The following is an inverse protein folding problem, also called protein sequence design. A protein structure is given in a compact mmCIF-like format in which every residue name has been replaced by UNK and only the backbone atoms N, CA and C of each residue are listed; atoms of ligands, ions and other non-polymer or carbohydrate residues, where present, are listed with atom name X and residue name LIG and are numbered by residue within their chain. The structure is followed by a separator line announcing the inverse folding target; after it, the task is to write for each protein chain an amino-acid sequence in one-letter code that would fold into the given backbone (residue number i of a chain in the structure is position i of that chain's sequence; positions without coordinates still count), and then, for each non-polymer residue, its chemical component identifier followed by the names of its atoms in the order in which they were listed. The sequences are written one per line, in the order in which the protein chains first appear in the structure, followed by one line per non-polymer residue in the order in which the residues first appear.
data_IF_863317459039
#
_entry.id   IF_863317459039
#
_cell.length_a   1.000
_cell.length_b   1.000
_cell.length_c   1.000
_cell.angle_alpha   90.00
_cell.angle_beta   90.00
_cell.angle_gamma   90.00
#
_symmetry.space_group_name_H-M   'P 1'
#
loop_
_entity.id
_entity.type
_entity.pdbx_description
1 polymer ?
#
# COMPACT_ATOMS: atom_id res chain seq x y z
N UNK A 1 -4.59 40.20 68.30
CA UNK A 1 -3.31 39.68 67.11
C UNK A 1 -3.46 38.01 67.45
N UNK A 2 -3.85 37.39 66.21
CA UNK A 2 -3.04 35.94 65.26
C UNK A 2 -3.60 35.97 64.41
N UNK A 3 -3.34 36.17 62.99
CA UNK A 3 -3.38 35.92 61.69
C UNK A 3 -3.81 34.68 61.41
N UNK A 4 -5.21 34.62 60.67
CA UNK A 4 -5.61 33.21 60.05
C UNK A 4 -5.00 32.95 58.74
N UNK A 5 -4.27 32.19 58.46
CA UNK A 5 -3.39 31.82 57.12
C UNK A 5 -4.63 30.63 56.55
N UNK A 6 -5.36 31.55 55.74
CA UNK A 6 -5.94 30.75 54.67
C UNK A 6 -5.58 30.29 53.61
N UNK A 7 -4.95 28.62 53.53
CA UNK A 7 -4.64 27.99 52.88
C UNK A 7 -5.33 27.67 52.01
N UNK A 8 -4.62 28.68 50.75
CA UNK A 8 -6.04 28.11 49.30
C UNK A 8 -5.26 26.93 48.72
N UNK A 9 -5.88 25.71 48.57
CA UNK A 9 -6.34 24.78 47.80
C UNK A 9 -6.18 24.67 46.35
N UNK A 10 -5.82 24.99 45.79
CA UNK A 10 -5.84 25.36 44.47
C UNK A 10 -5.92 23.82 43.55
N UNK A 11 -7.15 23.38 43.83
CA UNK A 11 -7.16 22.05 42.93
C UNK A 11 -6.93 22.09 41.05
N UNK A 12 -5.75 22.00 40.76
CA UNK A 12 -5.63 21.44 39.41
C UNK A 12 -6.51 20.31 38.95
N UNK A 13 -7.43 21.01 38.60
CA UNK A 13 -8.89 20.47 37.41
C UNK A 13 -7.89 20.15 35.90
N UNK A 14 -6.79 19.39 36.16
CA UNK A 14 -6.56 18.18 34.79
C UNK A 14 -7.59 17.49 34.36
N UNK A 15 -7.51 18.80 33.04
CA UNK A 15 -8.69 18.67 31.92
C UNK A 15 -8.45 16.95 31.52
N UNK A 16 -9.50 15.83 32.00
CA UNK A 16 -8.56 15.42 30.42
C UNK A 16 -8.02 15.47 29.25
N UNK A 17 -7.39 15.79 28.79
CA UNK A 17 -7.13 16.22 27.12
C UNK A 17 -7.68 15.05 26.61
N UNK A 18 -8.87 15.06 26.32
CA UNK A 18 -9.97 14.01 25.25
C UNK A 18 -8.88 14.20 24.10
N UNK A 19 -8.21 13.31 23.72
CA UNK A 19 -7.48 12.83 22.39
C UNK A 19 -8.49 12.73 21.35
N UNK A 20 -8.01 13.97 20.87
CA UNK A 20 -8.67 14.35 19.35
C UNK A 20 -8.71 13.36 18.06
N UNK A 21 -9.87 13.03 17.88
CA UNK A 21 -9.85 11.88 16.64
C UNK A 21 -9.14 12.33 15.42
N UNK A 22 -7.96 10.99 15.10
CA UNK A 22 -6.95 11.24 14.24
C UNK A 22 -8.23 11.21 12.59
N UNK A 23 -8.28 11.61 12.15
CA UNK A 23 -9.07 11.14 10.55
C UNK A 23 -8.41 10.46 9.45
N UNK A 24 -8.29 9.48 9.23
CA UNK A 24 -7.53 8.31 8.31
C UNK A 24 -8.45 9.06 6.98
N UNK A 25 -8.03 9.23 5.96
CA UNK A 25 -8.39 9.46 4.56
C UNK A 25 -8.00 7.83 3.69
N UNK A 26 -8.77 7.68 2.75
CA UNK A 26 -7.92 7.20 1.87
C UNK A 26 -8.33 6.92 0.48
N UNK A 27 -8.43 5.90 -0.56
CA UNK A 27 -9.31 5.75 -1.72
C UNK A 27 -9.37 4.38 -2.36
N UNK A 28 -9.74 3.64 -3.51
CA UNK A 28 -10.36 2.40 -3.34
C UNK A 28 -8.66 1.85 -3.79
N UNK A 29 -8.28 0.93 -3.12
CA UNK A 29 -7.23 -0.12 -3.64
C UNK A 29 -6.96 -1.33 -3.22
N UNK A 30 -8.46 -2.10 -3.61
CA UNK A 30 -7.78 -2.88 -3.01
C UNK A 30 -6.51 -4.00 -3.18
N UNK A 31 -6.29 -5.34 -2.45
CA UNK A 31 -6.80 -5.18 -0.82
C UNK A 31 -6.44 -4.18 0.09
N UNK A 32 -5.58 -3.44 -0.19
CA UNK A 32 -4.87 -2.14 0.79
C UNK A 32 -5.99 -1.45 1.63
N UNK A 33 -7.04 -1.45 0.94
CA UNK A 33 -8.24 -0.38 1.24
C UNK A 33 -9.52 -0.73 0.46
N UNK A 34 -10.45 -0.66 0.72
CA UNK A 34 -11.41 -0.68 0.02
C UNK A 34 -12.91 -0.89 1.16
N UNK A 35 -14.17 -0.74 0.34
CA UNK A 35 -15.10 -0.87 1.19
C UNK A 35 -15.97 -2.37 0.98
N UNK A 36 -15.77 -2.69 2.31
CA UNK A 36 -16.36 -4.05 2.61
C UNK A 36 -17.87 -4.31 3.48
N UNK A 37 -18.70 -3.98 3.17
CA UNK A 37 -20.19 -3.71 3.89
C UNK A 37 -20.24 -2.34 4.59
N UNK A 38 -20.11 -1.29 3.60
CA UNK A 38 -19.97 0.30 4.07
C UNK A 38 -19.02 0.76 5.16
N UNK A 39 -18.30 -0.38 5.10
CA UNK A 39 -16.74 -0.14 6.35
C UNK A 39 -15.49 -0.08 5.74
N UNK A 40 -14.62 0.50 6.00
CA UNK A 40 -13.26 1.25 4.98
C UNK A 40 -12.57 -0.44 5.68
N UNK A 41 -12.36 -1.14 4.71
CA UNK A 41 -11.40 -2.79 4.81
C UNK A 41 -10.38 -3.24 4.29
N UNK A 42 -9.17 -3.43 4.73
CA UNK A 42 -8.02 -4.19 3.74
C UNK A 42 -6.81 -4.07 5.09
N UNK A 43 -6.32 -4.75 3.87
CA UNK A 43 -4.79 -4.87 4.82
C UNK A 43 -4.06 -3.30 5.59
N UNK A 44 -4.34 -2.43 4.79
CA UNK A 44 -3.46 -0.93 5.36
C UNK A 44 -4.67 -0.10 6.39
N UNK A 45 -6.01 -0.36 6.28
CA UNK A 45 -7.18 -0.14 7.05
C UNK A 45 -7.28 -0.85 8.59
N UNK A 46 -7.61 -2.00 8.15
CA UNK A 46 -6.95 -2.86 9.36
C UNK A 46 -5.82 -2.56 10.15
N UNK A 47 -4.29 -2.47 9.79
CA UNK A 47 -3.28 -2.67 10.24
C UNK A 47 -3.70 -1.14 10.92
N UNK A 48 -3.56 0.16 10.01
CA UNK A 48 -4.06 1.62 10.61
C UNK A 48 -4.61 1.32 11.93
N UNK A 49 -6.10 0.37 12.27
CA UNK A 49 -6.87 0.25 13.38
C UNK A 49 -5.98 -0.56 14.10
N UNK A 50 -5.68 -1.40 14.02
CA UNK A 50 -4.63 -2.17 15.14
C UNK A 50 -3.75 -1.48 15.99
N UNK A 51 -3.01 -0.34 14.82
CA UNK A 51 -2.09 0.69 15.41
C UNK A 51 -2.78 1.67 16.34
N UNK A 52 -3.71 2.57 15.72
CA UNK A 52 -4.28 3.14 16.42
C UNK A 52 -5.00 2.71 18.13
N UNK A 53 -5.33 1.59 17.75
CA UNK A 53 -6.01 0.73 19.08
C UNK A 53 -5.22 0.49 19.90
N UNK A 54 -3.14 -0.14 19.70
CA UNK A 54 -2.32 -0.31 20.60
C UNK A 54 -2.06 1.05 21.05
N UNK A 55 -1.94 2.24 20.10
CA UNK A 55 -1.13 3.69 20.62
C UNK A 55 -2.42 4.45 21.01
N UNK A 56 -4.24 4.11 21.88
CA UNK A 56 -4.69 4.80 22.17
C UNK A 56 -5.30 5.85 21.87
N UNK A 57 -5.08 6.05 20.50
CA UNK A 57 -5.61 6.80 19.30
C UNK A 57 -6.96 6.61 18.77
N UNK A 58 -7.71 7.33 19.21
CA UNK A 58 -9.16 7.27 18.59
C UNK A 58 -8.79 8.13 16.86
N UNK A 59 -9.79 7.03 16.35
CA UNK A 59 -9.51 7.03 14.60
C UNK A 59 -10.64 6.98 13.99
N UNK A 60 -11.03 7.14 13.06
CA UNK A 60 -11.89 7.40 12.37
C UNK A 60 -11.69 7.38 10.35
N UNK A 61 -12.00 6.21 9.96
CA UNK A 61 -11.54 5.83 8.61
C UNK A 61 -12.92 6.93 7.20
N UNK A 62 -12.44 7.00 6.43
CA UNK A 62 -13.11 7.82 5.23
C UNK A 62 -12.33 7.21 3.91
N UNK A 63 -13.41 6.89 3.24
CA UNK A 63 -12.30 5.97 1.41
C UNK A 63 -13.59 7.58 0.56
N UNK A 64 -12.74 8.05 -0.45
CA UNK A 64 -12.28 9.26 -0.62
C UNK A 64 -12.38 9.45 -2.33
N UNK A 65 -12.08 9.85 -3.07
CA UNK A 65 -11.26 9.82 -4.57
C UNK A 65 -9.82 10.38 -4.26
N UNK A 66 -9.22 9.72 -4.56
CA UNK A 66 -7.37 9.99 -3.95
C UNK A 66 -6.85 11.80 -4.03
N UNK A 67 -7.13 12.34 -5.07
CA UNK A 67 -6.94 14.27 -5.22
C UNK A 67 -7.76 14.60 -3.99
N UNK A 68 -9.27 14.36 -3.61
CA UNK A 68 -9.34 14.74 -2.19
C UNK A 68 -9.02 14.09 -0.91
N UNK A 69 -8.79 13.06 -1.01
CA UNK A 69 -8.06 12.69 0.49
C UNK A 69 -6.98 13.07 0.29
N UNK A 70 -5.88 13.33 -0.43
CA UNK A 70 -5.14 14.25 -0.91
C UNK A 70 -4.74 15.47 -0.61
N UNK A 71 -5.74 16.30 -1.02
CA UNK A 71 -5.89 17.42 -0.50
C UNK A 71 -6.62 18.02 1.20
N UNK A 72 -7.80 17.06 1.26
CA UNK A 72 -7.96 17.29 2.99
C UNK A 72 -6.92 16.71 3.95
N UNK A 73 -6.21 15.84 3.48
CA UNK A 73 -4.93 15.19 4.37
C UNK A 73 -4.07 16.96 4.80
N UNK A 74 -3.68 17.58 3.62
CA UNK A 74 -2.41 18.67 3.76
C UNK A 74 -3.30 19.57 4.62
N UNK A 75 -4.52 19.44 4.42
CA UNK A 75 -5.51 21.29 4.72
C UNK A 75 -6.13 21.03 6.33
N UNK A 76 -6.15 20.03 6.34
CA UNK A 76 -6.58 19.33 7.98
C UNK A 76 -6.23 19.04 9.69
N UNK A 77 -5.64 19.67 9.94
CA UNK A 77 -4.68 19.02 11.64
C UNK A 77 -5.42 18.08 11.99
N UNK A 78 -4.79 16.91 12.55
CA UNK A 78 -4.99 15.81 12.76
C UNK A 78 -5.69 14.73 11.81
N UNK A 79 -5.26 14.90 10.63
CA UNK A 79 -4.99 13.62 9.73
C UNK A 79 -4.24 13.05 9.08
N UNK A 80 -4.81 12.01 8.27
CA UNK A 80 -3.68 11.09 7.77
C UNK A 80 -4.47 10.95 6.39
N UNK A 81 -3.40 10.09 5.49
CA UNK A 81 -3.86 9.53 4.26
C UNK A 81 -2.49 8.03 3.96
N UNK A 82 -3.36 7.35 4.14
CA UNK A 82 -2.68 6.29 3.91
C UNK A 82 -2.54 5.16 2.43
N UNK A 83 -1.92 4.22 2.54
CA UNK A 83 -1.54 3.26 1.48
C UNK A 83 -1.17 4.19 0.27
N UNK A 84 -0.01 5.67 1.13
CA UNK A 84 0.76 6.58 0.33
C UNK A 84 1.74 6.18 -0.23
N UNK A 85 2.77 6.03 -1.31
CA UNK A 85 4.16 6.33 -2.02
C UNK A 85 4.73 7.42 -1.65
N UNK A 86 5.64 7.16 -0.92
CA UNK A 86 6.48 8.61 -0.25
C UNK A 86 7.54 8.56 -1.42
N UNK A 87 7.40 10.07 -2.37
CA UNK A 87 8.32 10.51 -3.11
C UNK A 87 9.18 11.58 -2.53
N UNK A 88 9.94 12.05 -3.45
CA UNK A 88 10.80 13.60 -2.90
C UNK A 88 9.75 14.59 -2.95
N UNK A 89 8.86 14.64 -3.48
CA UNK A 89 8.52 15.47 -4.27
C UNK A 89 6.94 15.90 -2.89
N UNK A 90 6.83 14.66 -2.41
CA UNK A 90 5.85 14.88 -1.08
C UNK A 90 6.63 14.72 0.21
N UNK A 91 7.82 14.18 0.63
CA UNK A 91 8.88 14.01 1.66
C UNK A 91 8.45 15.19 2.35
N UNK A 92 8.28 16.55 2.34
CA UNK A 92 8.37 17.34 2.91
C UNK A 92 6.81 18.08 3.24
N UNK A 93 5.87 17.49 2.36
CA UNK A 93 4.01 17.90 2.60
C UNK A 93 3.55 16.94 4.00
N UNK A 94 4.93 16.06 4.51
CA UNK A 94 3.65 14.99 5.64
C UNK A 94 4.87 14.57 6.65
N UNK A 95 4.22 13.83 7.74
CA UNK A 95 4.96 13.40 8.36
C UNK A 95 4.75 11.75 8.18
N UNK A 96 5.90 10.88 8.21
CA UNK A 96 5.66 9.43 7.71
C UNK A 96 5.58 8.16 8.88
N UNK A 97 5.05 7.77 8.90
CA UNK A 97 4.72 6.32 9.82
C UNK A 97 4.80 4.92 8.37
N UNK A 98 5.81 4.12 9.02
CA UNK A 98 5.71 2.80 8.03
C UNK A 98 7.47 2.41 7.88
N UNK A 99 7.72 1.92 6.92
CA UNK A 99 7.15 1.33 6.07
C UNK A 99 5.61 0.50 6.12
N UNK A 100 5.30 0.30 5.36
CA UNK A 100 3.60 -0.46 5.39
C UNK A 100 3.38 -1.65 4.86
N UNK A 101 3.59 -2.10 3.72
CA UNK A 101 4.23 -2.95 2.24
C UNK A 101 5.13 -2.46 1.71
N UNK A 102 6.42 -3.35 0.93
CA UNK A 102 6.49 -2.97 -0.24
C UNK A 102 5.67 -2.66 -1.56
N UNK A 103 6.07 -2.28 -2.31
CA UNK A 103 5.58 -1.73 -4.03
C UNK A 103 6.75 -2.54 -4.78
N UNK A 104 6.13 -3.75 -5.20
CA UNK A 104 7.21 -4.93 -5.88
C UNK A 104 6.10 -5.26 -6.98
N UNK A 105 6.75 -4.77 -8.24
CA UNK A 105 6.13 -4.87 -9.55
C UNK A 105 6.79 -6.20 -10.35
N UNK A 106 6.06 -7.15 -10.32
CA UNK A 106 7.07 -8.31 -11.25
C UNK A 106 6.56 -8.38 -12.45
N UNK A 107 6.59 -8.96 -13.49
CA UNK A 107 6.40 -9.56 -15.20
C UNK A 107 6.07 -10.92 -14.56
N UNK A 108 4.89 -11.37 -14.61
CA UNK A 108 4.58 -12.59 -14.62
C UNK A 108 3.88 -13.36 -15.62
N UNK A 109 4.34 -14.94 -16.10
CA UNK A 109 3.43 -15.51 -16.87
C UNK A 109 2.77 -16.76 -16.42
N UNK A 110 2.07 -17.23 -17.40
CA UNK A 110 1.42 -18.45 -17.29
C UNK A 110 2.39 -19.54 -16.58
N UNK A 111 2.04 -20.67 -15.43
CA UNK A 111 3.52 -21.51 -15.24
C UNK A 111 3.54 -22.38 -16.31
N UNK A 112 2.78 -22.87 -17.22
CA UNK A 112 2.83 -23.91 -18.30
C UNK A 112 3.85 -22.95 -19.02
N UNK A 113 4.10 -21.75 -19.34
CA UNK A 113 4.92 -21.12 -20.42
C UNK A 113 6.62 -21.42 -19.82
N UNK A 114 6.91 -22.48 -19.87
CA UNK A 114 8.15 -22.40 -19.55
C UNK A 114 9.40 -21.92 -20.48
N UNK A 115 8.84 -22.22 -21.69
CA UNK A 115 9.75 -21.05 -22.88
C UNK A 115 9.73 -19.79 -22.18
N UNK A 116 9.32 -19.13 -21.71
CA UNK A 116 9.85 -17.86 -21.17
C UNK A 116 10.38 -17.75 -20.23
N UNK A 117 11.59 -17.45 -20.48
CA UNK A 117 12.58 -17.02 -19.66
C UNK A 117 13.55 -15.94 -19.67
N UNK A 118 13.29 -14.67 -18.64
CA UNK A 118 13.83 -13.46 -19.03
C UNK A 118 14.97 -13.72 -18.16
N UNK A 119 16.34 -13.10 -18.86
CA UNK A 119 17.82 -12.50 -18.48
C UNK A 119 17.74 -10.69 -19.06
N UNK A 120 17.45 -10.57 -19.98
CA UNK A 120 17.21 -8.90 -20.51
C UNK A 120 15.84 -8.27 -20.76
N UNK A 121 15.67 -6.94 -20.43
CA UNK A 121 14.84 -6.15 -21.58
C UNK A 121 13.98 -6.44 -22.81
N UNK A 122 15.46 -6.85 -23.82
CA UNK A 122 15.15 -7.01 -25.02
C UNK A 122 14.64 -7.86 -25.25
N UNK A 123 14.66 -9.00 -24.47
CA UNK A 123 13.61 -10.23 -24.60
C UNK A 123 12.06 -9.75 -24.39
N UNK A 124 11.74 -8.82 -23.90
CA UNK A 124 10.47 -8.45 -23.42
C UNK A 124 9.77 -7.55 -25.16
N UNK A 125 10.62 -7.57 -25.70
CA UNK A 125 10.29 -6.79 -27.46
C UNK A 125 9.85 -8.10 -27.89
N UNK A 126 10.30 -9.19 -27.66
CA UNK A 126 9.49 -10.24 -28.44
C UNK A 126 7.86 -10.66 -27.99
N UNK A 127 7.59 -10.67 -26.91
CA UNK A 127 6.93 -10.92 -25.67
C UNK A 127 5.46 -9.84 -26.12
N UNK A 128 4.13 -10.34 -25.70
CA UNK A 128 3.19 -9.36 -25.24
C UNK A 128 2.65 -9.10 -23.87
N UNK A 129 3.53 -8.22 -23.38
CA UNK A 129 2.95 -7.62 -21.48
C UNK A 129 1.78 -6.99 -21.86
N UNK A 130 0.70 -6.98 -20.83
CA UNK A 130 -0.17 -6.22 -20.62
C UNK A 130 -0.22 -5.45 -19.00
N UNK A 131 -0.98 -4.51 -18.64
CA UNK A 131 -0.64 -3.55 -17.74
C UNK A 131 -1.60 -2.96 -17.52
N UNK A 132 -2.22 -2.38 -16.48
CA UNK A 132 -3.08 -1.49 -16.19
C UNK A 132 -2.72 -0.33 -16.61
N UNK A 133 -4.37 0.07 -17.92
CA UNK A 133 -4.17 1.52 -18.19
C UNK A 133 -3.95 2.67 -17.42
N UNK A 134 -2.90 3.58 -18.39
CA UNK A 134 -2.75 4.68 -17.82
C UNK A 134 -1.59 4.27 -16.32
N UNK A 135 -1.41 3.19 -15.54
CA UNK A 135 -0.66 3.32 -14.91
C UNK A 135 0.88 3.50 -15.14
N UNK A 136 1.65 3.92 -13.60
CA UNK A 136 2.74 4.51 -13.96
C UNK A 136 3.57 2.94 -14.16
N UNK A 137 3.59 1.92 -14.15
CA UNK A 137 3.80 0.59 -14.52
C UNK A 137 3.60 0.55 -16.58
N UNK A 138 2.40 0.91 -16.73
CA UNK A 138 2.48 0.87 -18.10
C UNK A 138 3.77 2.28 -18.63
N UNK A 139 3.76 3.20 -17.84
CA UNK A 139 4.89 4.47 -18.57
C UNK A 139 6.38 4.12 -18.30
N UNK A 140 6.39 2.89 -16.67
CA UNK A 140 7.88 2.37 -17.11
C UNK A 140 8.57 1.24 -18.10
N UNK A 141 7.54 0.69 -18.58
CA UNK A 141 7.63 -0.05 -19.84
C UNK A 141 7.76 0.53 -21.03
N UNK A 142 7.02 1.64 -21.26
CA UNK A 142 7.23 2.50 -22.92
C UNK A 142 9.05 3.12 -22.58
N UNK A 143 9.35 3.84 -21.61
CA UNK A 143 10.69 4.16 -20.77
C UNK A 143 11.51 2.93 -20.96
N UNK A 144 11.45 1.53 -21.10
CA UNK A 144 12.41 0.58 -21.34
C UNK A 144 12.24 0.12 -23.20
N UNK A 145 11.30 1.09 -23.53
CA UNK A 145 10.93 1.05 -25.17
C UNK A 145 10.53 -0.23 -25.70
N UNK A 146 9.46 -0.79 -24.71
CA UNK A 146 8.30 -1.64 -25.65
C UNK A 146 7.18 -0.48 -26.05
N UNK A 147 6.18 -0.81 -27.10
CA UNK A 147 5.31 0.34 -27.58
C UNK A 147 3.91 -0.22 -27.48
N UNK A 148 2.89 0.62 -27.25
CA UNK A 148 1.66 0.48 -27.35
C UNK A 148 0.88 0.16 -27.96
N UNK A 149 0.45 -0.76 -28.42
CA UNK A 149 -0.90 -1.84 -29.71
C UNK A 149 0.17 -2.85 -29.92
N UNK A 150 1.79 -3.37 -29.67
CA UNK A 150 2.73 -3.55 -30.44
C UNK A 150 3.26 -5.32 -29.10
N UNK A 151 4.12 -4.67 -28.31
CA UNK A 151 4.90 -5.21 -26.95
C UNK A 151 3.92 -5.06 -25.83
N UNK A 152 3.08 -3.83 -26.28
CA UNK A 152 2.29 -3.67 -24.75
C UNK A 152 0.79 -3.73 -25.14
N UNK A 153 0.17 -4.54 -24.35
CA UNK A 153 -1.46 -4.66 -24.13
C UNK A 153 -1.81 -3.86 -22.52
N UNK A 154 -2.93 -3.01 -22.54
CA UNK A 154 -3.42 -2.42 -20.85
C UNK A 154 -5.32 -3.07 -20.80
N UNK A 155 -5.16 -3.47 -19.93
CA UNK A 155 -6.61 -3.32 -19.38
C UNK A 155 -6.96 -2.58 -18.47
N UNK A 156 -8.51 -2.03 -18.10
CA UNK A 156 -9.15 -1.65 -17.41
C UNK A 156 -8.97 -2.03 -15.98
N UNK A 157 -8.70 -2.78 -15.79
CA UNK A 157 -8.44 -3.75 -14.37
C UNK A 157 -7.40 -4.58 -14.07
N UNK A 158 -6.95 -4.57 -12.98
CA UNK A 158 -5.62 -6.35 -12.69
C UNK A 158 -6.41 -7.39 -13.07
N UNK A 159 -8.13 -7.55 -12.72
CA UNK A 159 -8.74 -9.06 -13.31
C UNK A 159 -8.77 -9.52 -14.63
N UNK A 160 -8.84 -8.23 -15.31
CA UNK A 160 -9.01 -8.03 -16.96
C UNK A 160 -7.36 -8.71 -17.66
N UNK A 161 -6.71 -8.17 -16.91
CA UNK A 161 -5.16 -8.08 -17.68
C UNK A 161 -4.67 -9.80 -17.16
N UNK A 162 -5.19 -10.47 -15.77
CA UNK A 162 -5.07 -11.52 -15.39
C UNK A 162 -6.12 -12.65 -16.52
N UNK A 163 -7.61 -12.25 -16.58
CA UNK A 163 -7.71 -13.21 -17.60
C UNK A 163 -7.24 -13.06 -18.98
N UNK A 164 -6.65 -11.83 -19.18
CA UNK A 164 -5.83 -12.25 -21.35
C UNK A 164 -4.72 -12.69 -20.98
N UNK A 165 -4.08 -12.98 -19.53
CA UNK A 165 -3.01 -13.59 -19.49
C UNK A 165 -3.02 -15.33 -19.08
N UNK A 166 -4.58 -15.63 -18.79
CA UNK A 166 -5.34 -16.92 -19.21
C UNK A 166 -5.56 -17.54 -20.08
N UNK A 167 -6.20 -16.26 -21.08
CA UNK A 167 -6.68 -17.11 -22.48
C UNK A 167 -5.37 -16.93 -23.35
N UNK A 168 -3.96 -16.65 -23.19
CA UNK A 168 -3.22 -16.63 -23.94
C UNK A 168 -2.75 -15.13 -24.70
N UNK A 169 -4.14 -14.15 -24.57
CA UNK A 169 -4.02 -13.35 -25.55
C UNK A 169 -2.85 -12.19 -25.15
N UNK A 170 -1.93 -12.66 -24.09
CA UNK A 170 -0.66 -11.72 -23.88
C UNK A 170 0.32 -13.03 -23.19
N UNK A 171 1.27 -12.38 -23.18
CA UNK A 171 2.76 -13.74 -22.63
C UNK A 171 2.63 -13.45 -21.06
N UNK A 172 3.10 -11.94 -20.88
CA UNK A 172 3.05 -11.22 -19.60
C UNK A 172 2.20 -10.60 -18.80
N UNK A 173 1.94 -10.07 -17.84
CA UNK A 173 1.21 -9.78 -16.76
C UNK A 173 1.99 -8.88 -16.07
N UNK A 174 2.26 -7.34 -16.03
CA UNK A 174 3.03 -6.74 -15.36
C UNK A 174 2.16 -5.69 -14.13
N UNK A 175 2.50 -6.45 -12.93
CA UNK A 175 1.44 -5.84 -11.41
C UNK A 175 1.73 -6.08 -10.25
N UNK A 176 1.43 -5.75 -9.22
CA UNK A 176 2.01 -5.52 -8.10
C UNK A 176 1.36 -7.22 -7.72
N UNK A 177 2.95 -7.77 -6.85
CA UNK A 177 2.87 -8.68 -6.01
C UNK A 177 1.60 -8.92 -5.49
N UNK A 178 1.03 -8.24 -4.40
CA UNK A 178 0.06 -8.18 -3.71
C UNK A 178 -1.27 -8.48 -4.60
N UNK A 179 -1.44 -7.68 -5.58
CA UNK A 179 -2.60 -7.55 -6.54
C UNK A 179 -2.49 -8.98 -7.16
N UNK A 180 -1.99 -9.43 -7.67
CA UNK A 180 -1.64 -10.77 -8.46
C UNK A 180 -2.18 -11.80 -7.21
N UNK A 181 -1.57 -11.74 -6.36
CA UNK A 181 -1.87 -12.44 -4.96
C UNK A 181 -4.09 -12.40 -4.70
N UNK A 182 -4.06 -11.10 -4.56
CA UNK A 182 -5.67 -10.68 -4.59
C UNK A 182 -5.81 -11.52 -5.80
N UNK A 183 -5.88 -11.20 -6.96
CA UNK A 183 -6.85 -11.60 -7.68
C UNK A 183 -7.06 -13.12 -8.28
N UNK A 184 -5.42 -13.80 -7.84
CA UNK A 184 -6.20 -15.14 -8.15
C UNK A 184 -7.15 -15.99 -7.14
N UNK A 185 -6.82 -14.93 -5.66
CA UNK A 185 -7.92 -15.22 -4.30
C UNK A 185 -8.99 -15.10 -5.13
N UNK A 186 -9.49 -13.91 -5.47
CA UNK A 186 -10.61 -13.48 -5.85
C UNK A 186 -11.97 -14.25 -7.04
N UNK A 187 -10.43 -15.06 -7.92
CA UNK A 187 -10.69 -15.55 -9.01
C UNK A 187 -10.89 -17.11 -8.87
N UNK A 188 -10.69 -17.60 -7.48
CA UNK A 188 -10.55 -19.20 -6.86
C UNK A 188 -9.52 -19.76 -7.61
N UNK A 189 -8.53 -18.96 -8.03
CA UNK A 189 -7.62 -19.56 -8.63
C UNK A 189 -6.11 -19.96 -7.90
N UNK A 190 -5.77 -21.21 -7.98
CA UNK A 190 -4.28 -21.63 -7.65
C UNK A 190 -3.00 -20.82 -7.50
N UNK A 191 -2.57 -19.99 -6.81
CA UNK A 191 -1.64 -19.41 -6.45
C UNK A 191 -0.67 -19.77 -7.62
N UNK A 192 -0.29 -20.93 -8.08
CA UNK A 192 0.92 -21.42 -8.75
C UNK A 192 0.57 -21.26 -9.80
N UNK A 193 -0.81 -20.88 -10.42
CA UNK A 193 -1.17 -20.76 -12.20
C UNK A 193 0.12 -19.88 -12.65
N UNK A 194 0.54 -19.06 -12.02
CA UNK A 194 1.14 -17.94 -12.61
C UNK A 194 2.59 -18.37 -11.78
N UNK A 195 3.83 -17.58 -12.80
CA UNK A 195 5.27 -17.43 -11.89
C UNK A 195 5.49 -15.71 -12.30
N UNK A 196 6.72 -15.57 -11.15
CA UNK A 196 6.67 -14.37 -11.77
C UNK A 196 8.32 -14.51 -12.04
N UNK A 197 8.78 -14.11 -13.23
CA UNK A 197 9.68 -14.10 -14.12
C UNK A 197 10.59 -12.99 -14.60
N UNK A 198 10.85 -11.43 -13.98
CA UNK A 198 11.32 -10.52 -13.41
C UNK A 198 10.77 -9.74 -12.69
N UNK A 199 11.73 -9.17 -11.60
CA UNK A 199 11.34 -7.73 -10.76
C UNK A 199 11.11 -6.80 -11.91
N UNK A 200 10.16 -5.67 -11.76
CA UNK A 200 10.33 -4.28 -13.05
C UNK A 200 10.65 -3.45 -11.72
N UNK A 201 10.28 -2.97 -10.74
CA UNK A 201 10.03 -2.22 -9.78
C UNK A 201 9.96 -2.23 -8.48
N UNK A 202 10.62 -1.89 -7.23
CA UNK A 202 10.50 -2.53 -5.83
C UNK A 202 11.16 -1.03 -5.12
N UNK A 203 11.43 -0.01 -6.18
CA UNK A 203 11.89 1.06 -4.84
C UNK A 203 11.33 1.73 -4.33
N UNK A 204 10.20 1.44 -4.23
CA UNK A 204 9.09 2.11 -3.69
C UNK A 204 8.32 1.39 -2.11
N UNK A 205 8.07 1.94 -0.95
CA UNK A 205 7.08 1.61 -0.42
C UNK A 205 5.82 2.17 -0.40
N UNK A 206 4.60 1.48 0.25
CA UNK A 206 3.70 2.49 1.03
C UNK A 206 3.42 2.58 2.42
N UNK A 207 3.11 4.04 2.76
CA UNK A 207 3.43 4.65 4.03
C UNK A 207 2.15 5.74 4.49
N UNK A 208 1.82 5.61 5.77
CA UNK A 208 0.96 6.27 6.42
C UNK A 208 1.22 7.84 6.30
N UNK A 209 0.77 8.90 5.42
CA UNK A 209 1.23 9.86 5.24
C UNK A 209 0.15 11.00 6.34
N UNK A 210 1.22 11.35 7.56
CA UNK A 210 0.16 12.51 8.74
C UNK A 210 0.33 13.96 8.07
N UNK A 211 -0.35 14.52 8.37
CA UNK A 211 -0.32 16.08 8.05
C UNK A 211 0.75 16.58 9.13
N UNK A 212 1.25 17.55 8.17
CA UNK A 212 2.39 18.19 8.37
C UNK A 212 2.63 18.75 10.05
N UNK A 213 1.25 19.00 10.00
CA UNK A 213 1.33 19.64 11.85
C UNK A 213 0.83 18.80 12.83
N UNK A 214 1.21 17.33 12.78
CA UNK A 214 0.88 16.62 13.62
C UNK A 214 2.13 16.28 14.20
N UNK A 215 1.65 16.15 15.67
CA UNK A 215 2.65 16.28 16.73
C UNK A 215 3.41 15.18 16.91
N UNK A 216 4.99 15.14 17.12
CA UNK A 216 5.88 14.14 16.94
C UNK A 216 5.59 13.05 18.14
N UNK A 217 4.97 13.04 19.14
CA UNK A 217 4.26 12.26 19.82
C UNK A 217 3.31 11.18 19.38
N UNK A 218 2.53 11.54 19.28
CA UNK A 218 1.61 10.86 17.39
C UNK A 218 2.16 10.10 16.70
N UNK A 219 3.11 10.68 15.95
CA UNK A 219 4.18 9.49 15.00
C UNK A 219 5.20 8.99 15.50
N UNK A 220 5.81 9.43 16.54
CA UNK A 220 6.57 8.45 17.55
C UNK A 220 5.38 6.86 18.00
N UNK A 221 4.00 7.11 18.58
CA UNK A 221 3.12 6.24 19.13
C UNK A 221 2.47 5.43 18.38
N UNK A 222 2.54 5.87 16.74
CA UNK A 222 2.05 5.06 16.00
C UNK A 222 3.42 4.03 15.18
N UNK A 223 4.40 4.99 15.05
CA UNK A 223 5.43 3.92 14.98
C UNK A 223 5.51 2.91 15.76
N UNK A 224 5.95 2.94 16.78
CA UNK A 224 6.04 2.12 17.84
C UNK A 224 4.75 1.03 18.23
N UNK A 225 3.52 1.35 18.07
CA UNK A 225 2.64 0.13 17.62
C UNK A 225 2.77 -0.24 16.47
N UNK A 226 2.89 0.05 15.33
CA UNK A 226 3.28 -0.40 13.69
C UNK A 226 4.62 -1.95 14.18
N UNK A 227 5.68 -1.36 14.52
CA UNK A 227 6.87 -2.12 15.13
C UNK A 227 6.45 -3.44 16.68
N UNK A 228 5.96 -2.70 17.42
CA UNK A 228 5.18 -3.93 17.69
C UNK A 228 3.78 -5.08 17.29
N UNK A 229 3.32 -4.80 15.88
CA UNK A 229 2.26 -5.46 15.52
C UNK A 229 3.22 -6.55 14.74
N UNK A 230 4.13 -5.90 14.35
CA UNK A 230 5.13 -6.59 13.07
C UNK A 230 6.03 -7.71 13.67
N UNK A 231 6.54 -7.23 15.66
CA UNK A 231 7.06 -8.19 16.32
C UNK A 231 6.22 -9.77 16.97
N UNK A 232 5.11 -8.79 16.96
CA UNK A 232 3.87 -10.38 17.05
C UNK A 232 3.63 -11.30 16.14
N UNK A 233 3.93 -10.81 15.03
CA UNK A 233 3.17 -11.44 13.46
C UNK A 233 2.30 -11.15 13.32
N UNK A 234 1.52 -9.77 13.77
CA UNK A 234 -0.09 -9.60 13.45
C UNK A 234 0.28 -9.17 12.08
N UNK A 235 0.82 -8.43 11.28
CA UNK A 235 1.02 -8.15 10.15
C UNK A 235 1.05 -9.35 9.21
N UNK A 236 2.57 -9.97 9.34
CA UNK A 236 1.95 -11.83 8.74
C UNK A 236 1.13 -12.24 8.53
N UNK A 237 -0.10 -12.23 9.50
CA UNK A 237 -1.36 -12.91 9.59
C UNK A 237 -2.09 -12.20 8.62
N UNK A 238 -1.86 -10.67 8.88
CA UNK A 238 -3.28 -9.53 8.39
C UNK A 238 -2.66 -9.78 6.78
N UNK A 239 -1.18 -9.56 6.23
CA UNK A 239 -0.63 -10.05 4.84
C UNK A 239 -1.46 -11.46 4.46
N UNK A 240 -1.04 -12.34 5.12
CA UNK A 240 -1.85 -13.37 4.70
C UNK A 240 -3.02 -13.62 4.24
N UNK A 241 -4.18 -12.98 4.90
CA UNK A 241 -5.64 -13.15 5.08
C UNK A 241 -6.03 -12.03 3.65
N UNK A 242 -4.79 -11.39 3.33
CA UNK A 242 -5.88 -10.26 2.32
C UNK A 242 -4.38 -10.72 0.76
N UNK A 243 -3.47 -11.23 0.92
CA UNK A 243 -2.46 -11.17 0.04
C UNK A 243 -1.61 -12.35 -0.22
N UNK A 244 -1.81 -13.53 0.93
CA UNK A 244 -1.52 -14.60 1.21
C UNK A 244 0.04 -14.61 1.17
N UNK A 245 0.77 -15.33 1.27
CA UNK A 245 2.12 -15.34 1.74
C UNK A 245 3.39 -14.50 1.35
N UNK A 246 4.08 -13.52 2.15
CA UNK A 246 4.76 -12.84 1.01
C UNK A 246 6.29 -13.76 0.72
N UNK A 247 6.13 -13.44 -0.43
CA UNK A 247 7.36 -14.45 -0.94
C UNK A 247 7.85 -13.80 -2.39
N UNK A 248 9.08 -13.28 -1.80
CA UNK A 248 9.95 -12.98 -2.62
C UNK A 248 10.30 -13.89 -3.58
N UNK A 249 10.35 -14.22 -5.02
CA UNK A 249 10.91 -14.95 -5.80
C UNK A 249 12.57 -15.35 -5.70
N UNK A 250 13.00 -16.38 -5.60
CA UNK A 250 14.09 -16.40 -6.07
C UNK A 250 14.81 -16.68 -7.75
N UNK A 251 16.08 -16.34 -8.12
CA UNK A 251 16.10 -16.55 -9.14
C UNK A 251 15.57 -16.26 -10.36
N UNK A 252 14.78 -15.04 -10.61
CA UNK A 252 14.47 -13.97 -11.27
C UNK A 252 15.58 -12.78 -11.96
N UNK A 253 14.77 -12.57 -13.04
CA UNK A 253 15.55 -11.87 -13.66
C UNK A 253 15.41 -10.59 -12.81
N UNK A 254 16.44 -9.17 -12.78
CA UNK A 254 16.02 -7.56 -12.06
C UNK A 254 16.36 -7.02 -13.45
N UNK A 255 15.04 -6.29 -13.37
CA UNK A 255 14.82 -5.07 -14.06
C UNK A 255 15.20 -3.34 -13.30
N UNK A 256 15.12 -3.36 -12.01
CA UNK A 256 14.92 -1.89 -11.08
C UNK A 256 16.07 -1.86 -11.81
N UNK A 257 16.39 -0.04 -11.74
CA UNK A 257 16.89 0.98 -11.75
C UNK A 257 17.01 1.74 -11.05
N UNK A 258 17.96 1.05 -9.60
CA UNK A 258 18.62 1.91 -8.41
C UNK A 258 19.08 3.46 -9.10
#
# INVERSE_FOLDING_TARGET
MCSRLLLLFVLLCGHPAMASTLLAYTEELPPLNFLQHDKVSGFSSELLQAMADKAAIPLSLQLLPWARAYAMTQSTPGSLLFSTVRTPERENLFRWVGPISPRRIYLYRLAGRRDIQLHSIEQLRQLRTSTLFESATQKRLLELGLRIGQEQDSGRSDAVNLGKLQLGRVDLVAMLDWAMAWQLQQAGLDAHLVQPVALLDDARQYWYALNRQTPDDTVRRLQAALDALEQSGYTERLRQKYMGRDKVPAHIADFTVH
#
